data_IF_070236105880
#
_entry.id   IF_070236105880
#
_cell.length_a   1.000
_cell.length_b   1.000
_cell.length_c   1.000
_cell.angle_alpha   90.00
_cell.angle_beta   90.00
_cell.angle_gamma   90.00
#
_symmetry.space_group_name_H-M   'P 1'
#
loop_
_entity.id
_entity.type
_entity.pdbx_description
1 polymer ?
#
# COMPACT_ATOMS: atom_id res chain seq x y z
N UNK A 1 37.74 0.61 -19.93
CA UNK A 1 36.36 0.66 -19.16
C UNK A 1 35.21 0.48 -19.93
N UNK A 2 34.58 -0.48 -19.73
CA UNK A 2 32.87 -0.71 -20.33
C UNK A 2 32.12 0.38 -19.30
N UNK A 3 31.52 0.98 -19.84
CA UNK A 3 30.15 1.93 -19.11
C UNK A 3 29.25 0.93 -18.73
N UNK A 4 29.14 1.63 -17.00
CA UNK A 4 28.56 -0.08 -16.13
C UNK A 4 27.28 0.62 -16.48
N UNK A 5 25.75 -0.65 -16.67
CA UNK A 5 24.91 -0.10 -17.24
C UNK A 5 23.79 0.48 -15.90
N UNK A 6 22.41 1.38 -16.26
CA UNK A 6 21.61 1.86 -15.52
C UNK A 6 21.13 0.33 -14.35
N UNK A 7 20.79 -0.26 -14.75
CA UNK A 7 20.63 -1.82 -14.49
C UNK A 7 21.44 -1.79 -13.23
N UNK A 8 22.80 -2.07 -13.43
CA UNK A 8 24.12 -2.62 -12.42
C UNK A 8 23.86 -1.14 -11.47
N UNK A 9 24.12 -0.22 -12.18
CA UNK A 9 23.81 1.06 -11.20
C UNK A 9 22.52 1.06 -9.87
N UNK A 10 21.07 0.76 -10.49
CA UNK A 10 20.09 0.21 -9.88
C UNK A 10 20.55 -0.79 -8.89
N UNK A 11 21.05 -1.92 -8.77
CA UNK A 11 21.78 -2.76 -7.72
C UNK A 11 22.32 -2.69 -7.32
N UNK A 12 23.50 -2.10 -7.34
CA UNK A 12 24.30 -1.27 -6.39
C UNK A 12 24.01 -0.38 -5.84
N UNK A 13 22.53 1.11 -5.91
CA UNK A 13 22.22 1.98 -5.09
C UNK A 13 21.47 0.83 -3.86
N UNK A 14 20.55 -0.10 -4.41
CA UNK A 14 19.71 -1.25 -3.64
C UNK A 14 20.69 -1.85 -2.68
N UNK A 15 21.36 -1.81 -2.74
CA UNK A 15 22.33 -2.35 -1.67
C UNK A 15 22.51 -1.52 -0.15
N UNK A 16 23.11 -0.80 -0.80
CA UNK A 16 23.18 0.49 0.38
C UNK A 16 21.64 1.34 1.02
N UNK A 17 20.54 1.52 -0.17
CA UNK A 17 19.60 2.23 0.41
C UNK A 17 18.09 1.10 -0.77
N UNK A 18 17.86 -0.26 0.24
CA UNK A 18 16.93 -1.18 -0.84
C UNK A 18 15.54 -0.34 -0.33
N UNK A 19 14.62 -1.17 -1.31
CA UNK A 19 12.82 -0.04 -1.33
C UNK A 19 12.37 -0.89 -0.02
N UNK A 20 12.09 0.54 0.67
CA UNK A 20 10.79 0.25 1.56
C UNK A 20 9.64 -0.19 0.75
N UNK A 21 8.95 -1.76 0.27
CA UNK A 21 7.76 -1.21 -0.31
C UNK A 21 6.47 -1.19 0.92
N UNK A 22 5.78 -0.17 0.51
CA UNK A 22 4.53 0.23 0.99
C UNK A 22 3.14 -0.75 1.03
N UNK A 23 3.14 -1.70 0.60
CA UNK A 23 1.99 -2.58 0.46
C UNK A 23 2.30 -3.95 -0.34
N UNK A 24 2.08 -5.08 0.58
CA UNK A 24 2.24 -6.62 -0.44
C UNK A 24 0.81 -7.27 0.28
N UNK A 25 0.07 -8.17 -0.40
CA UNK A 25 -0.80 -8.85 0.43
C UNK A 25 -0.51 -10.27 0.61
N UNK A 26 0.91 -10.65 0.32
CA UNK A 26 0.70 -12.10 0.98
C UNK A 26 0.28 -12.93 1.85
N UNK A 27 0.05 -12.21 2.72
CA UNK A 27 -0.56 -13.07 3.79
C UNK A 27 -1.94 -12.87 3.42
N UNK A 28 -2.93 -12.31 2.69
CA UNK A 28 -4.22 -12.73 2.18
C UNK A 28 -4.35 -13.75 0.84
N UNK A 29 -3.02 -13.65 -0.09
CA UNK A 29 -2.68 -14.53 -1.16
C UNK A 29 -2.62 -15.85 -0.25
N UNK A 30 -1.83 -16.20 0.74
CA UNK A 30 -1.60 -17.08 1.44
C UNK A 30 -3.13 -18.10 2.43
N UNK A 31 -4.05 -17.11 2.50
CA UNK A 31 -5.30 -17.17 3.10
C UNK A 31 -6.17 -17.94 2.53
N UNK A 32 -6.15 -17.39 0.74
CA UNK A 32 -6.86 -18.15 -0.28
C UNK A 32 -6.48 -19.14 -0.83
N UNK A 33 -4.95 -19.36 -0.79
CA UNK A 33 -4.83 -20.23 -1.72
C UNK A 33 -4.43 -21.60 -1.20
N UNK A 34 -4.02 -21.65 0.08
CA UNK A 34 -3.66 -22.45 1.22
C UNK A 34 -4.18 -22.58 2.74
N UNK A 35 -4.77 -21.58 3.18
CA UNK A 35 -5.47 -21.24 4.26
C UNK A 35 -4.32 -20.98 5.28
N UNK A 36 -3.12 -20.54 5.24
CA UNK A 36 -2.11 -20.25 5.48
C UNK A 36 -1.47 -21.61 6.05
N UNK A 37 -1.40 -22.75 5.05
CA UNK A 37 -0.89 -23.51 5.12
C UNK A 37 0.38 -23.33 4.67
N UNK A 38 1.21 -22.92 5.63
CA UNK A 38 2.94 -22.04 5.07
C UNK A 38 3.77 -23.19 4.84
N UNK A 39 3.73 -24.63 4.50
CA UNK A 39 4.64 -25.62 4.35
C UNK A 39 4.05 -25.31 2.49
N UNK A 40 2.81 -25.28 2.52
CA UNK A 40 2.51 -25.42 0.77
C UNK A 40 2.59 -24.09 -0.15
N UNK A 41 3.43 -23.26 0.54
CA UNK A 41 3.73 -21.67 0.08
C UNK A 41 5.16 -21.86 0.68
N UNK A 42 6.23 -22.49 1.21
CA UNK A 42 7.52 -22.08 1.50
C UNK A 42 7.96 -20.80 0.63
N UNK A 43 7.86 -19.73 1.35
CA UNK A 43 8.99 -18.73 0.66
C UNK A 43 10.42 -18.28 0.71
N UNK A 44 10.99 -19.76 1.21
CA UNK A 44 12.05 -19.96 1.05
C UNK A 44 12.72 -20.20 -0.39
N UNK A 45 11.56 -20.72 -0.89
CA UNK A 45 12.19 -21.77 -1.91
C UNK A 45 10.95 -20.84 -3.13
N UNK A 46 11.93 -20.82 -4.44
CA UNK A 46 10.71 -20.19 -5.90
C UNK A 46 9.28 -20.71 -5.69
N UNK A 47 8.26 -19.23 -5.79
CA UNK A 47 6.89 -19.55 -5.77
C UNK A 47 6.47 -18.59 -7.04
N UNK A 48 7.09 -18.55 -7.95
CA UNK A 48 6.51 -17.43 -9.43
C UNK A 48 5.31 -18.31 -10.02
N UNK A 49 5.03 -19.49 -9.50
CA UNK A 49 4.11 -20.21 -10.27
C UNK A 49 2.49 -19.56 -9.66
N UNK A 50 3.12 -19.11 -8.16
CA UNK A 50 1.79 -18.88 -7.14
C UNK A 50 1.46 -17.88 -7.32
N UNK A 51 2.88 -17.00 -6.44
CA UNK A 51 3.09 -15.86 -5.91
C UNK A 51 4.19 -14.46 -6.55
N UNK A 52 3.41 -14.00 -6.39
CA UNK A 52 4.72 -12.63 -6.64
C UNK A 52 5.52 -12.35 -6.08
N UNK A 53 5.74 -12.92 -4.58
CA UNK A 53 6.61 -13.18 -3.76
C UNK A 53 7.29 -14.65 -3.35
N UNK A 54 8.54 -14.15 -2.97
CA UNK A 54 9.72 -15.12 -2.30
C UNK A 54 10.89 -14.54 -1.90
N UNK A 55 11.38 -14.96 -0.66
CA UNK A 55 12.41 -14.57 -0.24
C UNK A 55 13.86 -14.22 -1.37
N UNK A 56 13.87 -15.42 -2.19
CA UNK A 56 15.13 -14.88 -2.99
C UNK A 56 14.95 -13.92 -3.88
N UNK A 57 13.40 -13.99 -4.64
CA UNK A 57 13.08 -12.62 -5.64
C UNK A 57 12.96 -11.38 -4.61
N UNK A 58 12.33 -11.00 -3.31
CA UNK A 58 12.59 -9.92 -2.35
C UNK A 58 14.09 -9.56 -2.76
N UNK A 59 15.03 -10.54 -2.44
CA UNK A 59 16.43 -10.09 -2.51
C UNK A 59 16.89 -9.81 -3.76
N UNK A 60 16.14 -10.41 -4.64
CA UNK A 60 17.05 -10.19 -6.01
C UNK A 60 16.25 -8.39 -7.15
N UNK A 61 15.20 -8.01 -6.08
CA UNK A 61 14.60 -6.84 -6.04
C UNK A 61 15.21 -5.87 -4.77
N UNK A 62 15.91 -6.26 -4.31
CA UNK A 62 16.80 -5.15 -3.47
C UNK A 62 15.44 -4.90 -2.31
N UNK A 63 14.61 -5.49 -2.06
CA UNK A 63 13.60 -5.41 -0.94
C UNK A 63 14.12 -5.27 0.52
N UNK A 64 14.21 -4.28 1.04
CA UNK A 64 14.90 -4.06 2.18
C UNK A 64 14.17 -3.49 3.94
N UNK A 65 12.76 -3.42 3.58
CA UNK A 65 11.53 -3.24 3.96
C UNK A 65 10.21 -3.38 3.43
N UNK A 66 9.80 -4.15 4.19
CA UNK A 66 8.45 -4.99 4.24
C UNK A 66 6.62 -4.31 4.53
N UNK A 67 5.88 -3.35 4.36
CA UNK A 67 4.41 -3.55 5.09
C UNK A 67 4.24 -4.61 4.28
N UNK A 68 3.94 -5.92 5.38
CA UNK A 68 2.86 -6.50 4.87
C UNK A 68 1.47 -6.44 5.58
N UNK A 69 0.73 -6.33 4.20
CA UNK A 69 -1.24 -6.09 3.95
C UNK A 69 -1.14 -7.07 5.31
N UNK A 70 -1.80 -6.59 6.32
CA UNK A 70 -3.12 -7.32 7.08
C UNK A 70 -4.55 -7.10 6.37
N UNK A 71 -4.62 -7.09 5.56
CA UNK A 71 -6.35 -6.61 4.78
C UNK A 71 -7.28 -7.68 5.31
N UNK A 72 -8.10 -7.68 4.67
CA UNK A 72 -9.64 -8.45 5.16
C UNK A 72 -11.08 -8.04 4.47
N UNK A 73 -11.41 -8.26 3.85
CA UNK A 73 -12.47 -8.13 2.92
C UNK A 73 -13.79 -7.20 3.59
N UNK A 74 -14.06 -6.01 3.44
CA UNK A 74 -14.76 -5.34 4.13
C UNK A 74 -16.52 -6.01 4.16
N UNK A 75 -16.82 -6.58 3.76
CA UNK A 75 -18.13 -7.55 3.43
C UNK A 75 -17.97 -8.39 4.03
N UNK A 76 -17.11 -9.24 5.05
CA UNK A 76 -17.25 -10.25 6.24
C UNK A 76 -17.91 -9.21 7.11
N UNK A 77 -18.83 -10.25 8.46
CA UNK A 77 -19.91 -10.16 9.01
C UNK A 77 -18.86 -9.61 10.66
N UNK A 78 -17.70 -10.40 10.62
CA UNK A 78 -16.58 -9.68 11.64
C UNK A 78 -15.69 -9.86 11.09
N UNK A 79 -14.66 -8.52 10.66
CA UNK A 79 -13.45 -8.50 10.10
C UNK A 79 -12.39 -8.47 10.73
N UNK A 80 -12.28 -8.36 12.55
CA UNK A 80 -11.42 -8.75 13.61
C UNK A 80 -10.94 -9.72 13.47
N UNK A 81 -11.51 -11.09 13.87
CA UNK A 81 -11.00 -12.34 13.68
C UNK A 81 -10.29 -12.38 12.72
N UNK A 82 -10.29 -12.07 11.60
CA UNK A 82 -9.61 -12.18 10.23
C UNK A 82 -8.69 -11.48 10.27
N UNK A 83 -8.46 -9.92 10.79
CA UNK A 83 -7.62 -9.28 10.81
C UNK A 83 -6.46 -9.94 11.77
N UNK A 84 -7.00 -10.29 12.75
CA UNK A 84 -5.77 -11.32 13.87
C UNK A 84 -5.03 -12.17 12.95
N UNK A 85 -5.93 -12.87 12.69
CA UNK A 85 -5.66 -14.23 11.71
C UNK A 85 -4.37 -13.92 10.63
N UNK A 86 -4.76 -12.54 9.87
CA UNK A 86 -4.00 -11.95 8.77
C UNK A 86 -2.27 -11.78 9.70
N UNK A 87 -2.64 -10.90 11.15
CA UNK A 87 -1.69 -10.59 11.79
C UNK A 87 -0.56 -11.77 12.09
N UNK A 88 -1.29 -12.83 12.85
CA UNK A 88 -1.11 -14.33 12.78
C UNK A 88 0.39 -14.39 11.91
N UNK A 89 -0.24 -14.82 10.58
CA UNK A 89 0.40 -15.00 9.30
C UNK A 89 1.36 -14.35 9.45
N UNK A 90 1.83 -13.45 9.34
CA UNK A 90 2.61 -12.31 9.59
C UNK A 90 3.80 -12.82 10.28
N UNK A 91 3.33 -13.20 12.03
CA UNK A 91 4.08 -13.48 12.75
C UNK A 91 4.97 -15.07 12.28
N UNK A 92 3.89 -15.80 11.66
CA UNK A 92 4.24 -17.19 11.91
C UNK A 92 5.13 -17.42 10.60
N UNK A 93 5.19 -16.16 9.56
CA UNK A 93 6.30 -15.53 8.91
C UNK A 93 7.81 -15.53 9.33
N UNK A 94 7.65 -14.47 9.99
CA UNK A 94 8.53 -14.38 10.69
C UNK A 94 8.94 -15.17 11.60
N UNK A 95 8.95 -15.90 12.70
CA UNK A 95 9.11 -17.18 13.21
C UNK A 95 9.69 -18.24 12.41
N UNK A 96 9.22 -18.56 10.74
CA UNK A 96 10.24 -19.51 10.19
C UNK A 96 11.11 -19.01 9.61
N UNK A 97 11.40 -17.77 9.61
CA UNK A 97 12.31 -17.09 8.41
C UNK A 97 13.02 -15.99 8.89
N UNK A 98 13.44 -16.32 10.17
CA UNK A 98 14.17 -15.40 11.37
C UNK A 98 16.05 -14.38 10.60
N UNK A 99 16.51 -15.62 9.59
CA UNK A 99 17.56 -15.56 9.14
C UNK A 99 17.69 -13.93 7.97
N UNK A 100 16.02 -14.08 7.45
CA UNK A 100 15.65 -12.99 6.22
C UNK A 100 14.97 -12.33 6.73
N UNK A 101 14.09 -12.51 7.69
CA UNK A 101 12.99 -11.43 8.22
C UNK A 101 13.55 -10.71 9.61
N UNK A 102 13.02 -9.64 9.92
CA UNK A 102 13.19 -8.98 11.29
C UNK A 102 11.84 -8.28 11.49
N UNK A 103 10.98 -8.75 12.77
CA UNK A 103 10.32 -8.10 13.40
C UNK A 103 10.40 -6.31 12.98
N UNK A 104 9.56 -5.49 12.34
CA UNK A 104 10.11 -4.13 12.75
C UNK A 104 8.59 -2.96 13.46
N UNK A 105 8.82 -2.21 14.62
CA UNK A 105 8.20 -1.71 14.74
C UNK A 105 8.50 0.04 15.06
N UNK A 106 9.43 0.25 15.03
CA UNK A 106 9.73 1.77 14.55
C UNK A 106 10.88 2.11 13.19
N UNK A 107 11.11 3.04 13.41
CA UNK A 107 12.03 3.33 12.42
C UNK A 107 13.35 3.23 12.50
N UNK A 108 13.98 3.17 14.19
CA UNK A 108 15.39 2.33 14.79
C UNK A 108 15.35 0.83 14.32
N UNK A 109 14.61 -0.47 14.03
CA UNK A 109 13.86 -1.39 13.95
C UNK A 109 14.40 -1.26 12.65
N UNK A 110 13.91 -0.77 11.42
CA UNK A 110 14.05 -0.56 10.03
C UNK A 110 15.30 -0.67 9.75
N UNK A 111 16.39 0.70 10.33
CA UNK A 111 17.66 0.77 10.04
C UNK A 111 18.33 -0.35 11.08
N UNK A 112 18.11 -0.92 12.00
CA UNK A 112 18.82 -1.80 12.39
C UNK A 112 18.54 -3.27 11.42
N UNK A 113 17.41 -3.74 10.99
CA UNK A 113 17.56 -5.21 10.14
C UNK A 113 17.92 -4.56 9.00
N UNK A 114 18.06 -3.64 7.94
CA UNK A 114 19.00 -3.12 7.44
C UNK A 114 20.72 -3.56 7.07
N UNK A 115 20.66 -3.00 8.37
CA UNK A 115 22.62 -3.29 8.93
C UNK A 115 22.55 -4.66 8.91
N UNK A 116 21.65 -5.20 9.48
CA UNK A 116 22.16 -6.75 9.83
C UNK A 116 21.22 -7.44 8.51
N UNK A 117 21.46 -6.60 7.18
CA UNK A 117 20.87 -7.46 5.94
C UNK A 117 19.60 -8.09 5.98
N UNK A 118 18.70 -8.02 7.27
CA UNK A 118 17.32 -8.67 7.60
C UNK A 118 16.49 -7.71 6.58
N UNK A 119 15.54 -8.31 6.09
CA UNK A 119 13.95 -7.41 5.70
C UNK A 119 12.90 -7.31 6.78
N UNK A 120 13.17 -5.33 6.99
CA UNK A 120 12.39 -4.66 8.11
C UNK A 120 11.14 -5.40 7.72
N UNK A 121 10.03 -6.39 8.36
CA UNK A 121 8.86 -6.59 8.36
C UNK A 121 7.77 -6.13 9.35
N UNK A 122 7.01 -5.01 8.75
CA UNK A 122 6.22 -3.78 9.34
C UNK A 122 4.59 -4.82 8.92
N UNK A 123 3.64 -4.11 9.23
CA UNK A 123 2.54 -4.43 9.32
C UNK A 123 1.33 -3.67 9.00
N UNK A 124 0.47 -3.05 8.14
CA UNK A 124 -0.29 -2.20 7.59
C UNK A 124 -1.54 -3.01 7.64
N UNK A 125 -2.72 -2.43 8.15
CA UNK A 125 -3.86 -2.54 8.42
C UNK A 125 -4.77 -1.97 6.87
N UNK A 126 -5.20 -2.42 5.89
CA UNK A 126 -6.58 -2.50 4.91
C UNK A 126 -7.58 -1.94 5.24
N UNK A 127 -8.10 -0.99 5.37
CA UNK A 127 -9.62 -0.58 5.76
C UNK A 127 -10.03 -0.58 7.26
N UNK A 128 -10.71 0.69 7.20
CA UNK A 128 -11.20 1.28 8.76
C UNK A 128 -12.38 -0.15 9.37
N UNK A 129 -12.74 -0.94 8.36
CA UNK A 129 -13.62 -2.15 9.11
C UNK A 129 -13.39 -2.63 10.55
N UNK A 130 -11.73 -3.50 9.93
CA UNK A 130 -11.00 -3.80 10.54
C UNK A 130 -10.58 -2.91 12.29
N UNK A 131 -11.14 -1.96 12.48
CA UNK A 131 -11.40 -2.26 13.89
C UNK A 131 -12.74 -2.06 14.53
N UNK A 132 -13.93 -2.21 13.71
CA UNK A 132 -15.38 -2.39 13.82
C UNK A 132 -15.74 -1.34 15.01
N UNK A 133 -15.64 -0.02 14.26
CA UNK A 133 -15.74 1.04 15.04
C UNK A 133 -15.44 1.44 16.40
N UNK A 134 -14.41 0.72 16.82
CA UNK A 134 -13.79 0.77 18.20
C UNK A 134 -12.50 1.20 18.40
N UNK A 135 -11.89 2.35 19.23
CA UNK A 135 -10.40 3.05 19.35
C UNK A 135 -9.67 1.85 20.45
N UNK A 136 -10.65 1.18 21.28
CA UNK A 136 -10.11 0.25 21.80
C UNK A 136 -9.29 -0.93 20.91
N UNK A 137 -9.85 -1.58 19.75
CA UNK A 137 -9.70 -2.23 18.96
C UNK A 137 -8.28 -1.78 17.82
N UNK A 138 -8.93 -0.35 17.51
CA UNK A 138 -7.35 0.32 17.29
C UNK A 138 -6.04 0.09 18.04
N UNK A 139 -6.60 0.21 18.78
CA UNK A 139 -5.24 0.26 20.12
C UNK A 139 -4.59 -1.34 20.26
N UNK A 140 -5.71 -1.88 20.14
CA UNK A 140 -4.97 -3.32 20.11
C UNK A 140 -4.20 -3.60 18.88
N UNK A 141 -4.89 -3.43 18.09
CA UNK A 141 -4.32 -3.60 16.43
C UNK A 141 -2.63 -3.05 16.39
N UNK A 142 -3.08 -1.74 16.68
CA UNK A 142 -1.19 -1.13 17.22
C UNK A 142 -0.41 -2.28 18.05
N UNK A 143 -0.83 -2.48 19.18
CA UNK A 143 -0.24 -3.29 20.43
C UNK A 143 0.11 -4.53 19.65
N UNK A 144 -0.36 -4.75 18.51
CA UNK A 144 0.14 -6.43 18.30
C UNK A 144 1.24 -5.98 16.75
N UNK A 145 1.46 -5.07 16.42
CA UNK A 145 2.11 -4.40 15.97
C UNK A 145 2.18 -3.98 14.44
N UNK A 146 0.73 -3.30 14.35
CA UNK A 146 0.15 -2.80 13.04
C UNK A 146 0.47 -1.43 13.04
N UNK A 147 0.91 -0.75 12.07
CA UNK A 147 1.94 0.69 11.85
C UNK A 147 1.18 1.49 10.99
N UNK A 148 0.52 1.22 10.16
CA UNK A 148 -0.50 2.03 9.35
C UNK A 148 -1.73 1.28 9.55
N UNK A 149 -2.94 2.26 9.04
CA UNK A 149 -4.30 1.54 8.53
C UNK A 149 -4.73 2.70 7.87
N UNK A 150 -5.46 1.68 6.01
CA UNK A 150 -5.61 2.74 5.45
C UNK A 150 -7.30 2.61 5.78
N UNK A 151 -7.74 4.14 5.33
CA UNK A 151 -9.20 4.58 6.71
C UNK A 151 -10.34 3.53 5.91
N UNK A 152 -9.85 3.42 4.27
CA UNK A 152 -11.01 2.29 3.80
C UNK A 152 -10.41 1.55 2.88
N UNK A 153 -10.99 0.62 2.65
CA UNK A 153 -10.46 -0.17 1.40
C UNK A 153 -12.01 0.23 0.60
N UNK A 154 -12.48 -0.37 -0.64
CA UNK A 154 -13.37 -0.20 -1.85
C UNK A 154 -14.69 0.22 -1.70
N UNK A 155 -14.79 -0.23 -0.42
CA UNK A 155 -16.02 0.57 0.29
C UNK A 155 -15.99 1.24 1.61
N UNK A 156 -17.53 2.07 1.46
CA UNK A 156 -17.40 3.16 2.83
C UNK A 156 -17.73 2.22 3.58
N UNK A 157 -16.57 3.09 4.72
CA UNK A 157 -17.35 2.78 6.53
C UNK A 157 -17.98 3.98 7.08
N UNK A 158 -18.50 3.41 8.21
CA UNK A 158 -19.69 4.30 8.57
C UNK A 158 -19.35 5.85 9.18
N UNK A 159 -17.70 6.22 8.76
CA UNK A 159 -17.07 7.12 9.14
C UNK A 159 -16.20 7.86 7.94
N UNK A 160 -15.89 6.86 7.43
CA UNK A 160 -15.00 7.32 6.42
C UNK A 160 -15.61 7.03 4.66
N UNK A 161 -15.34 7.82 3.66
CA UNK A 161 -16.19 7.71 2.33
C UNK A 161 -14.67 6.99 1.29
N UNK A 162 -15.14 5.88 0.61
CA UNK A 162 -13.88 5.05 -0.43
C UNK A 162 -13.85 6.12 -1.48
N UNK A 163 -13.22 5.98 -2.61
CA UNK A 163 -13.04 6.36 -3.85
C UNK A 163 -13.76 5.51 -4.84
N UNK A 164 -14.29 4.67 -4.55
CA UNK A 164 -14.66 3.74 -5.80
C UNK A 164 -16.36 3.65 -4.90
N UNK A 165 -16.68 3.90 -3.36
CA UNK A 165 -17.76 4.52 -3.37
C UNK A 165 -19.06 5.47 -3.73
N UNK A 166 -20.24 5.37 -3.88
CA UNK A 166 -21.12 6.52 -3.18
C UNK A 166 -21.00 7.79 -2.48
N UNK A 167 -20.34 8.65 -2.26
CA UNK A 167 -20.72 9.45 -1.27
C UNK A 167 -21.38 9.25 -0.01
N UNK A 168 -21.04 9.23 0.70
CA UNK A 168 -22.14 9.15 2.31
C UNK A 168 -21.82 10.29 3.32
N UNK A 169 -20.90 10.06 4.48
CA UNK A 169 -20.68 11.06 5.12
C UNK A 169 -19.47 12.46 4.97
N UNK A 170 -19.35 12.67 3.15
CA UNK A 170 -19.17 13.45 2.57
C UNK A 170 -16.94 14.12 3.37
N UNK A 171 -16.48 12.85 2.80
CA UNK A 171 -15.10 12.49 3.71
C UNK A 171 -14.79 11.61 4.94
N UNK A 172 -14.74 12.71 6.15
CA UNK A 172 -14.08 12.01 7.81
C UNK A 172 -15.45 12.61 8.37
N UNK A 173 -16.62 11.77 8.72
CA UNK A 173 -17.30 12.16 10.16
C UNK A 173 -17.04 12.74 11.23
N UNK A 174 -17.27 12.71 12.68
CA UNK A 174 -16.90 13.50 13.84
C UNK A 174 -15.94 12.20 14.40
N UNK A 175 -16.26 11.05 14.06
CA UNK A 175 -16.05 9.66 14.69
C UNK A 175 -14.38 9.29 13.99
N UNK A 176 -14.53 9.69 12.49
CA UNK A 176 -13.51 9.51 11.93
C UNK A 176 -12.60 10.49 12.08
N UNK A 177 -12.44 11.44 11.93
CA UNK A 177 -11.77 13.19 12.51
C UNK A 177 -10.91 12.12 14.22
N UNK A 178 -11.67 11.66 14.93
CA UNK A 178 -11.48 10.84 16.14
C UNK A 178 -10.42 9.85 16.03
N UNK A 179 -10.76 8.78 14.99
CA UNK A 179 -9.87 7.77 14.57
C UNK A 179 -8.61 8.11 14.09
N UNK A 180 -8.89 9.48 13.14
CA UNK A 180 -7.23 10.32 12.94
C UNK A 180 -6.26 10.57 14.24
N UNK A 181 -7.46 11.20 15.22
CA UNK A 181 -6.53 12.12 16.30
C UNK A 181 -5.86 10.72 17.08
N UNK A 182 -6.69 9.56 17.15
CA UNK A 182 -6.09 8.52 18.19
C UNK A 182 -5.26 7.43 17.41
N UNK A 183 -4.82 7.58 16.18
CA UNK A 183 -3.71 7.23 15.24
C UNK A 183 -2.61 8.27 15.55
N UNK A 184 -2.66 9.12 15.41
CA UNK A 184 -1.59 10.04 15.41
C UNK A 184 -1.40 9.34 16.98
N UNK A 185 -2.43 9.62 17.87
CA UNK A 185 -1.33 9.39 19.55
C UNK A 185 -0.95 8.21 19.65
N UNK A 186 -1.21 6.99 19.04
CA UNK A 186 -0.64 6.24 18.74
C UNK A 186 0.72 6.19 18.00
N UNK A 187 0.66 6.67 17.34
CA UNK A 187 2.14 6.58 16.23
C UNK A 187 1.67 5.70 14.95
N UNK A 188 0.76 4.98 14.38
CA UNK A 188 0.15 4.54 13.54
C UNK A 188 -0.18 5.50 12.25
N UNK A 189 0.73 5.55 11.46
CA UNK A 189 0.11 6.28 9.99
C UNK A 189 -1.05 6.23 9.71
N UNK A 190 -1.81 7.33 9.14
CA UNK A 190 -3.19 7.51 8.51
C UNK A 190 -2.91 7.03 6.72
N UNK A 191 -3.19 6.24 6.52
CA UNK A 191 -2.81 5.80 4.87
C UNK A 191 -4.38 6.12 4.45
N UNK A 192 -3.94 6.78 3.11
CA UNK A 192 -5.14 7.54 2.33
C UNK A 192 -5.12 6.86 1.06
N UNK A 193 -4.48 5.56 0.94
CA UNK A 193 -4.82 4.81 -0.47
C UNK A 193 -6.36 4.13 -0.03
N UNK A 194 -6.91 3.96 -1.20
CA UNK A 194 -8.60 3.65 -1.16
C UNK A 194 -9.47 4.77 -1.26
N UNK A 195 -9.16 5.51 0.12
CA UNK A 195 -10.25 7.07 0.20
C UNK A 195 -10.64 7.88 -0.59
N UNK A 196 -11.78 8.61 -0.61
CA UNK A 196 -12.26 9.70 -1.61
C UNK A 196 -11.40 10.50 -1.41
N UNK A 197 -11.14 11.63 -2.16
CA UNK A 197 -10.70 13.12 -2.26
C UNK A 197 -11.37 13.92 -1.32
N UNK A 198 -12.20 13.79 -1.10
CA UNK A 198 -12.75 14.36 0.31
C UNK A 198 -12.41 14.18 1.35
N UNK A 199 -12.20 12.40 1.82
CA UNK A 199 -11.51 11.85 3.00
C UNK A 199 -9.87 12.17 2.84
N UNK A 200 -9.37 12.24 1.73
CA UNK A 200 -7.58 12.77 1.73
C UNK A 200 -7.53 14.16 2.38
N UNK A 201 -8.64 14.86 1.97
CA UNK A 201 -8.29 16.46 2.73
C UNK A 201 -8.84 16.56 3.90
N UNK A 202 -9.76 15.73 4.49
CA UNK A 202 -10.34 16.20 5.66
C UNK A 202 -8.91 15.18 7.06
N UNK A 203 -8.68 13.97 6.29
CA UNK A 203 -7.52 13.74 7.10
C UNK A 203 -6.00 14.25 6.86
N UNK A 204 -5.59 15.05 6.32
CA UNK A 204 -5.28 15.95 5.90
C UNK A 204 -4.72 17.39 6.96
N UNK A 205 -6.31 17.90 7.06
CA UNK A 205 -6.78 18.90 7.88
C UNK A 205 -6.76 17.85 9.39
N UNK A 206 -7.11 16.57 9.69
CA UNK A 206 -7.50 16.56 10.94
C UNK A 206 -6.09 15.79 11.53
N UNK A 207 -4.92 15.48 10.52
CA UNK A 207 -3.93 14.53 11.07
C UNK A 207 -2.67 15.92 11.22
N UNK A 208 -1.96 15.61 12.70
CA UNK A 208 -1.26 16.22 13.15
C UNK A 208 0.07 15.36 12.91
N UNK A 209 -0.03 14.42 12.48
CA UNK A 209 1.19 13.50 11.76
C UNK A 209 1.59 13.20 10.49
N UNK A 210 2.46 13.42 9.67
CA UNK A 210 2.25 12.61 8.55
C UNK A 210 1.84 11.41 8.21
N UNK A 211 0.53 11.94 6.85
CA UNK A 211 0.50 10.98 6.43
C UNK A 211 0.86 9.93 5.41
N UNK A 212 0.33 9.08 4.88
CA UNK A 212 1.15 7.58 3.63
C UNK A 212 0.04 8.06 2.46
N UNK A 213 0.24 7.20 1.52
CA UNK A 213 -0.64 6.72 0.66
C UNK A 213 0.56 5.30 0.11
N UNK A 214 0.01 4.54 0.83
CA UNK A 214 0.77 3.22 0.92
C UNK A 214 0.70 2.56 -0.76
N UNK A 215 -0.21 2.77 -1.53
CA UNK A 215 0.08 2.28 -2.81
C UNK A 215 -1.24 3.06 -3.36
N UNK A 216 -0.42 4.00 -3.82
CA UNK A 216 -1.64 5.27 -4.83
C UNK A 216 -0.62 5.86 -5.98
N UNK A 217 -0.95 5.95 -7.19
CA UNK A 217 -0.22 6.72 -8.02
C UNK A 217 -1.24 8.09 -8.61
N UNK A 218 -0.19 9.08 -9.78
CA UNK A 218 -1.23 10.57 -9.87
C UNK A 218 -2.42 10.18 -10.18
N UNK A 219 -3.16 10.97 -10.21
CA UNK A 219 -4.42 11.45 -10.86
C UNK A 219 -4.67 11.77 -12.30
N UNK A 220 -3.45 13.25 -12.40
CA UNK A 220 -3.47 14.09 -13.37
C UNK A 220 -2.39 13.05 -14.76
N UNK A 221 -1.76 12.34 -14.01
CA UNK A 221 -1.28 11.21 -15.52
C UNK A 221 -2.49 10.34 -15.81
N UNK A 222 -3.02 9.21 -14.86
CA UNK A 222 -3.82 8.79 -15.36
C UNK A 222 -5.81 9.25 -14.38
N UNK A 223 -6.19 9.44 -14.82
CA UNK A 223 -7.78 10.20 -14.49
C UNK A 223 -8.30 8.57 -14.21
N UNK A 224 -7.96 8.26 -12.60
CA UNK A 224 -8.75 6.96 -11.70
C UNK A 224 -9.36 7.53 -10.48
N UNK A 225 -10.14 6.97 -9.90
CA UNK A 225 -10.68 7.51 -7.91
C UNK A 225 -9.72 6.92 -7.11
N UNK A 226 -8.69 5.62 -7.78
CA UNK A 226 -7.34 5.19 -6.69
C UNK A 226 -6.59 6.01 -6.66
N UNK A 227 -6.04 6.80 -7.98
CA UNK A 227 -5.18 8.14 -7.95
C UNK A 227 -5.20 9.40 -6.84
N UNK A 228 -4.00 9.60 -6.26
CA UNK A 228 -3.88 10.70 -5.66
C UNK A 228 -4.07 12.16 -6.70
N UNK A 229 -5.39 13.45 -6.24
CA UNK A 229 -5.25 14.66 -6.96
C UNK A 229 -4.17 15.44 -7.04
N UNK A 230 -3.88 16.59 -7.93
CA UNK A 230 -2.55 17.20 -7.38
C UNK A 230 -2.58 18.23 -5.84
N UNK A 231 -3.95 18.49 -6.02
CA UNK A 231 -4.43 19.52 -4.91
C UNK A 231 -4.10 18.83 -3.60
N UNK A 232 -4.13 17.40 -3.74
CA UNK A 232 -3.71 16.52 -2.36
C UNK A 232 -2.55 16.46 -1.84
N UNK A 233 -1.44 16.13 -3.39
CA UNK A 233 -0.12 16.14 -3.03
C UNK A 233 0.71 17.44 -3.22
N UNK A 234 0.37 18.24 -3.47
CA UNK A 234 0.86 19.64 -3.29
C UNK A 234 0.75 19.69 -1.42
N UNK A 235 -0.07 19.25 -0.97
CA UNK A 235 -0.15 19.26 0.62
C UNK A 235 1.09 18.46 1.16
N UNK A 236 1.74 17.13 1.06
CA UNK A 236 2.40 16.28 1.59
C UNK A 236 3.77 17.17 1.80
N UNK A 237 4.34 18.38 1.16
CA UNK A 237 5.48 19.10 2.03
C UNK A 237 5.05 19.42 3.47
N UNK A 238 4.04 20.32 3.25
CA UNK A 238 3.28 20.44 4.74
C UNK A 238 2.79 19.57 5.48
N UNK A 239 2.14 18.51 5.31
CA UNK A 239 1.98 17.83 6.49
C UNK A 239 3.17 16.72 6.60
N UNK A 240 4.30 16.88 5.37
CA UNK A 240 5.65 15.98 5.89
C UNK A 240 5.60 14.36 5.34
N UNK A 241 4.10 14.07 5.09
CA UNK A 241 3.98 12.93 4.35
C UNK A 241 4.42 12.50 3.21
N UNK A 242 3.69 11.22 2.78
CA UNK A 242 4.67 10.56 1.07
C UNK A 242 3.30 9.86 0.82
N UNK A 243 3.26 9.88 -0.72
CA UNK A 243 2.51 9.26 -1.48
C UNK A 243 4.08 7.97 -2.31
N UNK A 244 2.51 6.83 -1.91
CA UNK A 244 4.08 5.45 -2.27
C UNK A 244 3.19 4.90 -3.52
N UNK A 245 4.10 4.88 -5.06
CA UNK A 245 3.31 5.14 -5.94
C UNK A 245 2.99 3.57 -6.67
N UNK A 246 1.98 2.82 -6.97
CA UNK A 246 1.55 1.71 -7.62
C UNK A 246 1.90 0.89 -8.68
N UNK A 247 2.06 -0.27 -8.83
CA UNK A 247 1.96 -0.97 -9.83
C UNK A 247 0.83 -1.45 -10.79
N UNK A 248 -0.31 -0.91 -10.37
CA UNK A 248 -1.57 -1.76 -10.23
C UNK A 248 -2.33 -1.14 -11.77
N UNK A 249 -2.19 -2.11 -13.18
CA UNK A 249 -1.96 -1.45 -14.71
C UNK A 249 -3.35 -0.63 -14.73
N UNK A 250 -4.56 -1.32 -14.38
CA UNK A 250 -5.65 -0.41 -14.39
C UNK A 250 -5.72 1.03 -13.59
N UNK A 251 -5.17 1.26 -13.02
CA UNK A 251 -5.03 2.40 -12.17
C UNK A 251 -3.79 3.72 -12.80
N UNK A 252 -2.41 2.88 -13.60
CA UNK A 252 -1.28 3.29 -14.05
C UNK A 252 -1.39 3.68 -15.42
N UNK A 253 -1.96 2.73 -16.13
CA UNK A 253 -2.55 3.46 -17.78
C UNK A 253 -3.72 3.43 -18.35
N UNK A 254 -3.52 4.97 -18.69
CA UNK A 254 -5.14 4.92 -19.05
C UNK A 254 -5.81 4.23 -20.05
N UNK A 255 -5.24 3.41 -20.94
CA UNK A 255 -5.70 2.36 -22.05
C UNK A 255 -6.60 1.32 -21.25
N UNK A 256 -5.55 0.84 -19.57
CA UNK A 256 -5.97 -0.50 -18.96
C UNK A 256 -7.33 0.25 -18.02
N UNK A 257 -7.61 1.79 -17.95
CA UNK A 257 -8.31 2.04 -17.46
C UNK A 257 -9.87 1.87 -17.94
N UNK A 258 -9.57 2.67 -19.62
CA UNK A 258 -10.83 2.59 -20.56
C UNK A 258 -11.02 1.08 -20.58
N UNK A 259 -10.28 0.12 -20.96
CA UNK A 259 -10.32 -1.38 -21.12
C UNK A 259 -11.24 -1.47 -19.90
N UNK A 260 -11.10 -1.64 -18.62
CA UNK A 260 -11.51 -2.14 -17.30
C UNK A 260 -12.97 -1.28 -17.49
N UNK A 261 -13.07 -0.36 -17.61
CA UNK A 261 -14.69 0.41 -17.61
C UNK A 261 -15.35 0.04 -18.81
N UNK A 262 -14.90 -0.46 -20.15
CA UNK A 262 -15.19 -1.09 -21.13
C UNK A 262 -15.98 -3.07 -21.21
N UNK A 263 -14.90 -3.13 -20.01
CA UNK A 263 -15.27 -4.72 -19.37
C UNK A 263 -16.14 -4.69 -18.65
N UNK A 264 -16.28 -3.91 -17.56
CA UNK A 264 -17.41 -3.38 -16.46
C UNK A 264 -18.72 -3.20 -17.53
N UNK A 265 -18.98 -2.52 -18.36
CA UNK A 265 -20.24 -2.02 -19.21
C UNK A 265 -20.97 -3.40 -19.60
N UNK A 266 -19.44 -4.22 -20.56
CA UNK A 266 -19.97 -5.35 -20.74
C UNK A 266 -20.86 -6.26 -20.10
N UNK A 267 -20.08 -6.41 -18.77
CA UNK A 267 -20.51 -7.38 -17.84
C UNK A 267 -22.25 -7.01 -17.33
N UNK A 268 -22.29 -5.57 -17.28
CA UNK A 268 -23.48 -4.94 -17.07
C UNK A 268 -24.44 -5.20 -17.92
N UNK A 269 -23.97 -4.99 -19.93
CA UNK A 269 -24.97 -5.09 -20.54
C UNK A 269 -25.49 -6.62 -20.70
N UNK A 270 -24.84 -8.18 -20.01
CA UNK A 270 -25.42 -9.32 -19.52
C UNK A 270 -26.13 -9.34 -18.60
N UNK A 271 -26.02 -8.51 -18.19
CA UNK A 271 -26.86 -8.16 -17.19
C UNK A 271 -26.18 -8.85 -15.45
N UNK A 272 -25.23 -8.70 -15.49
CA UNK A 272 -24.16 -9.57 -14.65
C UNK A 272 -23.58 -8.11 -13.70
N UNK A 273 -22.81 -8.19 -12.27
CA UNK A 273 -22.99 -7.22 -11.64
C UNK A 273 -20.93 -7.50 -11.89
N UNK A 274 -20.33 -6.26 -12.46
CA UNK A 274 -18.88 -5.89 -12.99
C UNK A 274 -17.85 -7.28 -11.79
N UNK A 275 -18.80 -6.72 -10.88
CA UNK A 275 -16.95 -8.07 -9.66
C UNK A 275 -18.05 -9.47 -10.60
N UNK A 276 -18.82 -10.13 -10.83
CA UNK A 276 -19.39 -11.23 -10.73
C UNK A 276 -18.12 -12.44 -11.48
N UNK A 277 -17.51 -13.34 -10.41
CA UNK A 277 -16.65 -14.63 -10.55
C UNK A 277 -17.32 -15.74 -10.78
N UNK A 278 -18.36 -15.87 -11.35
CA UNK A 278 -19.06 -17.23 -11.22
C UNK A 278 -18.61 -17.72 -12.64
N UNK A 279 -18.94 -18.82 -13.34
CA UNK A 279 -18.35 -19.76 -14.68
C UNK A 279 -19.26 -19.10 -15.59
N UNK A 280 -20.39 -18.16 -15.54
CA UNK A 280 -21.43 -17.28 -16.22
C UNK A 280 -20.33 -16.50 -16.36
N UNK A 281 -20.22 -15.57 -15.49
CA UNK A 281 -19.64 -13.92 -15.86
C UNK A 281 -18.29 -14.02 -16.12
N UNK A 282 -17.20 -15.20 -15.51
CA UNK A 282 -15.69 -15.35 -16.28
C UNK A 282 -15.72 -15.83 -17.78
N UNK A 283 -17.26 -16.17 -18.35
CA UNK A 283 -17.17 -16.69 -19.58
C UNK A 283 -17.55 -15.29 -20.31
N UNK A 284 -18.53 -14.76 -20.19
CA UNK A 284 -18.48 -13.13 -20.77
C UNK A 284 -17.44 -12.52 -20.51
N UNK A 285 -16.72 -12.42 -19.40
CA UNK A 285 -14.93 -11.64 -19.34
C UNK A 285 -13.94 -12.19 -20.29
N UNK A 286 -14.45 -13.70 -20.34
CA UNK A 286 -13.06 -14.02 -21.18
C UNK A 286 -13.62 -13.81 -22.88
N UNK A 287 -15.03 -13.62 -23.21
CA UNK A 287 -15.14 -13.22 -24.67
C UNK A 287 -14.87 -12.13 -24.78
N UNK A 288 -15.13 -11.04 -23.81
CA UNK A 288 -14.23 -10.20 -24.10
C UNK A 288 -13.31 -9.34 -24.52
N UNK A 289 -12.32 -10.08 -23.63
CA UNK A 289 -10.90 -9.87 -23.49
C UNK A 289 -10.51 -10.88 -24.61
N UNK A 290 -10.93 -11.15 -25.71
CA UNK A 290 -10.75 -12.35 -26.50
C UNK A 290 -10.73 -11.55 -27.79
N UNK A 291 -12.03 -10.55 -27.80
CA UNK A 291 -12.24 -9.80 -29.05
C UNK A 291 -11.42 -8.35 -28.53
N UNK A 292 -11.16 -8.19 -27.20
CA UNK A 292 -10.25 -6.58 -27.24
C UNK A 292 -9.03 -7.09 -26.09
N UNK A 293 -7.92 -7.30 -26.38
CA UNK A 293 -6.94 -7.73 -25.64
C UNK A 293 -6.70 -6.74 -24.46
N UNK A 294 -6.26 -7.18 -23.52
CA UNK A 294 -5.78 -6.17 -22.54
C UNK A 294 -4.47 -5.37 -22.76
N UNK A 295 -4.46 -4.09 -22.79
CA UNK A 295 -3.39 -3.36 -22.74
C UNK A 295 -2.39 -3.65 -21.75
N UNK A 296 -0.95 -3.34 -21.48
CA UNK A 296 -0.08 -3.82 -20.96
C UNK A 296 0.75 -2.89 -20.64
N UNK A 297 0.86 -2.49 -19.00
CA UNK A 297 1.24 -1.03 -18.82
C UNK A 297 3.03 -1.41 -19.00
N UNK A 298 3.74 -0.64 -18.32
CA UNK A 298 5.69 -1.09 -18.30
C UNK A 298 6.00 -0.32 -17.54
N UNK A 299 7.39 -0.75 -16.91
CA UNK A 299 8.15 0.33 -16.51
C UNK A 299 8.02 2.00 -16.45
N UNK A 300 8.23 2.19 -17.91
CA UNK A 300 8.21 3.38 -18.07
C UNK A 300 6.67 3.91 -17.79
N UNK A 301 5.70 3.82 -17.93
CA UNK A 301 4.11 3.85 -17.31
C UNK A 301 4.34 4.09 -15.49
N UNK A 302 4.80 3.45 -15.11
CA UNK A 302 5.29 3.90 -13.34
C UNK A 302 6.11 5.03 -13.28
N UNK A 303 7.25 4.89 -14.19
CA UNK A 303 7.97 6.28 -13.78
C UNK A 303 7.62 7.65 -14.32
N UNK A 304 6.58 7.50 -15.77
CA UNK A 304 5.63 8.26 -15.84
C UNK A 304 4.83 9.18 -14.07
N UNK A 305 4.22 8.55 -13.58
CA UNK A 305 3.88 8.62 -12.57
C UNK A 305 4.67 9.52 -11.55
N UNK A 306 5.98 8.53 -11.07
CA UNK A 306 6.53 8.84 -10.41
C UNK A 306 7.48 10.45 -11.00
N UNK A 307 7.85 11.01 -11.96
CA UNK A 307 7.89 12.49 -12.79
C UNK A 307 7.36 13.51 -12.41
N UNK A 308 5.80 13.02 -12.11
CA UNK A 308 4.85 13.57 -12.12
C UNK A 308 4.38 14.26 -10.90
N UNK A 309 4.51 13.15 -10.07
CA UNK A 309 4.40 13.01 -8.28
C UNK A 309 5.70 13.68 -7.34
N UNK A 310 7.08 13.53 -8.25
CA UNK A 310 7.89 14.07 -7.92
C UNK A 310 7.85 16.03 -8.10
N UNK A 311 7.25 16.13 -9.27
CA UNK A 311 7.05 17.56 -9.62
C UNK A 311 6.20 18.31 -8.82
N UNK A 312 4.91 17.72 -8.46
CA UNK A 312 3.73 18.52 -7.49
C UNK A 312 4.44 18.33 -5.97
N UNK A 313 4.45 17.25 -5.45
CA UNK A 313 4.86 16.55 -4.20
C UNK A 313 6.23 17.08 -3.28
N UNK A 314 6.94 16.71 -4.52
CA UNK A 314 8.65 16.78 -4.65
C UNK A 314 9.14 15.60 -3.52
N UNK A 315 10.52 15.21 -3.79
CA UNK A 315 11.51 14.38 -3.69
C UNK A 315 11.28 13.50 -2.39
N UNK A 316 11.06 14.66 -1.62
CA UNK A 316 10.93 13.70 -0.04
C UNK A 316 9.45 13.02 0.07
N UNK A 317 8.20 13.37 -1.00
CA UNK A 317 7.57 12.98 -0.53
C UNK A 317 6.84 11.88 -1.48
N UNK A 318 7.49 11.17 -1.51
CA UNK A 318 7.83 9.77 -2.91
C UNK A 318 8.02 8.79 -2.40
N UNK A 319 7.60 7.49 -2.47
CA UNK A 319 7.84 5.94 -2.32
C UNK A 319 7.69 5.33 -3.17
N UNK A 320 7.57 3.84 -2.93
CA UNK A 320 7.05 2.56 -3.67
C UNK A 320 5.91 2.01 -2.77
N UNK A 321 4.86 1.30 -3.25
CA UNK A 321 3.97 0.13 -3.09
C UNK A 321 3.45 -0.49 -3.65
N UNK A 322 4.33 -1.54 -3.89
CA UNK A 322 4.07 -1.98 -5.42
C UNK A 322 2.41 -3.17 -5.82
N UNK A 323 1.78 -3.32 -4.87
CA UNK A 323 0.43 -4.07 -4.80
C UNK A 323 0.76 -5.83 -4.97
N UNK A 324 2.18 -5.98 -4.90
CA UNK A 324 2.02 -8.16 -5.49
C UNK A 324 1.17 -8.43 -4.15
N UNK A 325 1.35 -9.56 -4.70
CA UNK A 325 0.22 -10.20 -4.51
C UNK A 325 -1.26 -10.20 -4.57
N UNK A 326 -1.58 -8.78 -4.58
CA UNK A 326 -2.94 -7.88 -4.31
C UNK A 326 -3.56 -7.74 -5.59
N UNK A 327 -2.77 -7.14 -6.58
CA UNK A 327 -2.87 -7.59 -7.66
C UNK A 327 -3.12 -8.56 -8.86
N UNK A 328 -3.51 -9.39 -9.88
CA UNK A 328 -4.20 -10.50 -10.30
C UNK A 328 -2.68 -10.17 -11.76
N UNK A 329 -2.32 -8.35 -11.72
CA UNK A 329 -1.92 -8.50 -13.41
C UNK A 329 -0.81 -7.25 -12.78
N UNK A 330 0.47 -7.30 -13.70
CA UNK A 330 1.85 -6.17 -13.31
C UNK A 330 1.99 -5.92 -14.76
N UNK A 331 2.76 -4.58 -14.52
CA UNK A 331 3.25 -3.77 -15.55
C UNK A 331 4.13 -4.96 -16.20
N UNK A 332 4.76 -4.80 -17.60
CA UNK A 332 5.98 -5.43 -18.36
C UNK A 332 7.49 -5.33 -17.44
N UNK A 333 8.65 -5.96 -16.99
CA UNK A 333 9.50 -5.53 -16.04
C UNK A 333 9.05 -5.25 -14.81
N UNK A 334 8.25 -5.35 -14.19
CA UNK A 334 7.37 -5.32 -12.93
C UNK A 334 6.68 -6.93 -12.21
N UNK A 335 7.42 -7.92 -13.08
CA UNK A 335 6.30 -8.68 -12.85
C UNK A 335 5.89 -9.27 -11.56
N UNK A 336 7.05 -9.18 -10.69
CA UNK A 336 6.93 -9.72 -9.52
C UNK A 336 8.04 -8.62 -8.74
N UNK A 337 8.28 -9.54 -7.03
CA UNK A 337 9.21 -8.85 -6.33
C UNK A 337 10.22 -8.14 -6.93
N UNK A 338 11.02 -9.01 -8.05
CA UNK A 338 12.13 -9.08 -8.23
C UNK A 338 12.54 -7.55 -9.23
N UNK A 339 11.57 -6.95 -9.42
CA UNK A 339 11.28 -6.31 -10.54
C UNK A 339 12.00 -4.63 -10.39
N UNK A 340 11.73 -4.05 -8.74
CA UNK A 340 12.56 -2.89 -8.89
C UNK A 340 13.51 -2.54 -8.98
N UNK A 341 14.83 -2.85 -9.06
CA UNK A 341 15.64 -2.50 -10.40
C UNK A 341 15.11 -1.87 -11.72
N UNK A 342 14.61 -2.71 -12.38
CA UNK A 342 14.02 -1.87 -13.49
C UNK A 342 13.86 -1.17 -13.15
N UNK A 343 12.74 -0.56 -12.26
CA UNK A 343 12.09 0.97 -12.52
C UNK A 343 13.25 1.72 -11.84
N UNK A 344 14.22 1.62 -10.91
CA UNK A 344 15.38 2.15 -10.67
C UNK A 344 16.43 2.75 -12.03
N UNK A 345 16.18 1.54 -13.29
CA UNK A 345 17.52 2.07 -14.11
C UNK A 345 16.78 2.97 -14.90
N UNK A 346 15.32 2.89 -15.49
CA UNK A 346 14.81 3.70 -16.20
C UNK A 346 14.65 5.58 -15.63
N UNK A 347 14.43 5.36 -13.98
CA UNK A 347 14.34 6.39 -13.25
C UNK A 347 15.34 7.12 -13.52
N UNK A 348 16.88 6.61 -13.12
CA UNK A 348 18.27 6.29 -13.37
C UNK A 348 18.33 7.15 -15.25
N UNK A 349 18.13 6.37 -16.18
CA UNK A 349 18.29 6.98 -17.47
C UNK A 349 17.09 8.36 -17.85
N UNK A 350 16.22 8.79 -16.79
CA UNK A 350 15.31 9.80 -17.03
C UNK A 350 16.34 11.11 -16.19
N UNK A 351 17.65 10.67 -15.65
CA UNK A 351 18.23 11.85 -14.83
C UNK A 351 17.91 11.98 -13.05
N UNK A 352 17.06 11.22 -13.19
CA UNK A 352 17.23 10.91 -11.39
C UNK A 352 18.65 10.94 -10.74
N UNK A 353 18.63 11.63 -9.47
CA UNK A 353 19.95 11.23 -8.54
C UNK A 353 20.05 9.96 -7.97
N UNK A 354 21.29 9.80 -7.57
CA UNK A 354 21.56 8.67 -6.32
C UNK A 354 20.67 8.66 -5.04
N UNK A 355 20.63 10.27 -4.88
CA UNK A 355 20.06 10.43 -4.17
C UNK A 355 18.70 10.63 -3.44
N UNK A 356 17.88 11.24 -4.85
CA UNK A 356 16.82 11.24 -5.22
C UNK A 356 16.06 9.67 -4.55
N UNK A 357 16.59 8.87 -5.39
CA UNK A 357 16.34 7.63 -5.44
C UNK A 357 16.28 6.54 -3.91
N UNK A 358 17.64 7.09 -3.52
CA UNK A 358 17.37 6.97 -1.78
C UNK A 358 16.58 7.33 -1.07
N UNK A 359 15.84 8.43 -1.65
CA UNK A 359 14.61 8.97 -0.58
C UNK A 359 13.68 8.34 -1.10
N UNK A 360 13.77 8.03 -2.25
CA UNK A 360 12.16 7.46 -2.65
C UNK A 360 12.16 5.93 -2.42
N UNK A 361 13.53 5.26 -1.88
CA UNK A 361 13.36 3.64 -1.91
C UNK A 361 13.50 3.23 -0.57
N UNK A 362 14.31 4.33 0.46
CA UNK A 362 14.38 4.15 1.86
C UNK A 362 14.14 5.35 2.81
N UNK A 363 14.64 6.30 2.83
CA UNK A 363 15.23 7.57 3.63
C UNK A 363 13.55 8.29 3.75
N UNK A 364 12.90 8.67 2.68
CA UNK A 364 11.57 9.20 3.13
C UNK A 364 10.75 8.17 4.39
N UNK A 365 10.50 6.82 3.98
CA UNK A 365 10.08 5.78 4.95
C UNK A 365 10.06 5.87 6.16
N UNK A 366 11.57 5.97 6.09
CA UNK A 366 12.14 5.07 7.47
C UNK A 366 11.60 7.04 8.46
N UNK A 367 12.22 8.28 7.59
CA UNK A 367 11.73 9.20 7.99
C UNK A 367 10.06 9.79 8.58
N UNK A 368 9.12 9.38 7.77
CA UNK A 368 7.98 9.47 8.09
C UNK A 368 7.65 8.36 9.17
N UNK A 369 7.67 7.50 9.30
CA UNK A 369 7.27 6.62 10.53
C UNK A 369 7.98 7.27 11.97
N UNK A 370 9.05 7.24 11.57
CA UNK A 370 9.96 8.43 12.51
C UNK A 370 9.53 10.02 13.16
N UNK A 371 8.92 10.47 11.87
CA UNK A 371 8.40 11.62 12.53
C UNK A 371 6.95 11.15 13.09
N UNK A 372 6.14 9.95 12.95
CA UNK A 372 4.75 9.85 13.38
C UNK A 372 5.13 9.38 15.02
N UNK A 373 6.40 8.73 15.55
CA UNK A 373 6.81 7.86 16.57
C UNK A 373 7.20 9.61 17.55
N UNK A 374 7.59 10.67 17.14
CA UNK A 374 7.79 11.65 17.70
C UNK A 374 6.74 12.58 18.28
N UNK A 375 5.18 12.61 17.04
CA UNK A 375 3.88 13.26 17.44
C UNK A 375 3.50 12.36 18.39
N UNK A 376 3.52 11.14 18.24
CA UNK A 376 2.85 10.26 19.54
C UNK A 376 3.70 10.37 20.82
N UNK A 377 4.85 10.88 20.98
CA UNK A 377 5.78 11.18 22.24
C UNK A 377 5.29 12.31 22.69
N UNK A 378 4.64 13.00 22.37
CA UNK A 378 4.01 14.22 22.64
C UNK A 378 2.25 14.02 23.06
N UNK A 379 1.52 13.60 21.76
CA UNK A 379 0.55 13.72 22.36
C UNK A 379 0.29 12.69 23.41
N UNK A 380 0.83 11.72 23.97
CA UNK A 380 1.15 10.27 24.50
C UNK A 380 1.28 10.97 26.07
N UNK A 381 2.58 12.29 25.92
CA UNK A 381 2.60 13.36 27.21
C UNK A 381 1.46 14.04 27.49
N UNK A 382 1.02 14.26 26.81
CA UNK A 382 -0.44 15.41 26.74
C UNK A 382 -1.97 15.10 27.16
N UNK A 383 -2.26 13.94 26.44
CA UNK A 383 -3.20 13.37 26.89
C UNK A 383 -3.09 11.89 26.93
N UNK A 384 -4.40 11.20 27.79
CA UNK A 384 -4.88 9.98 27.67
C UNK A 384 -5.14 9.99 26.71
N UNK A 385 -5.70 8.00 26.36
CA UNK A 385 -6.72 7.60 25.19
C UNK A 385 -7.73 8.07 25.21
N UNK A 386 -8.41 8.25 23.83
CA UNK A 386 -9.85 8.59 23.44
C UNK A 386 -10.42 7.39 24.30
N UNK A 387 -11.45 7.58 24.77
CA UNK A 387 -12.84 6.58 25.08
C UNK A 387 -14.14 7.11 24.83
N UNK A 388 -14.44 8.01 23.08
CA UNK A 388 -15.33 8.01 22.60
C UNK A 388 -15.58 7.04 21.55
N UNK A 389 -16.88 7.03 21.61
CA UNK A 389 -17.44 5.80 20.79
C UNK A 389 -17.88 6.41 19.51
N UNK A 390 -18.76 5.58 18.37
CA UNK A 390 -19.24 6.50 16.99
C UNK A 390 -20.67 6.97 17.37
N UNK A 391 -21.29 6.61 18.26
CA UNK A 391 -22.92 6.80 18.83
C UNK A 391 -22.53 8.39 19.16
N UNK A 392 -21.72 8.39 20.44
CA UNK A 392 -21.34 9.64 20.75
C UNK A 392 -21.37 10.78 20.03
N UNK A 393 -20.46 10.76 18.77
CA UNK A 393 -19.89 12.07 17.88
C UNK A 393 -20.57 11.68 16.60
N UNK A 394 -21.63 10.96 15.87
CA UNK A 394 -21.89 10.76 14.97
C UNK A 394 -23.45 10.69 15.12
N UNK A 395 -23.80 10.26 16.28
CA UNK A 395 -25.35 10.17 16.61
C UNK A 395 -25.51 8.27 16.51
#
# INVERSE_FOLDING_TARGET
MTAVSFLDRARDLLRDFPVVDGHNDLPWALREQVRYDLAARDIAAPQNAHLHTDLPRLREGGVGAQYWSVYVRSDLPDPVPATLEQIDCVRRLLERYPADLAPALSAADMEAARAEGRIASLMGAEGGHSIANSLGVLRGLYALGVRYMTLTHNDNVAWADSATDEPAVGGLSAFGREVVREMNRLGMLVDLSHVAATTMRDALDASTAPVIFSHSSARAVCDHPRNVPDDVLERLPANGGMAMVTFVPKFVLQAAVDWTAAADDNMRAHGLHHLDTTEEGMKVHRAFEEAHPRPVATVATVADHLDHMREVAGVDHIGIGGDYDGTAFTPDGLGDVSGYPNLLAELLQRGWSTSDLAKLTWQNAVRVLGAAEDVARDLRATRGPSNATIGELDG
#
